data_IF_459725758066
#
_entry.id   IF_459725758066
#
_cell.length_a   1.000
_cell.length_b   1.000
_cell.length_c   1.000
_cell.angle_alpha   90.00
_cell.angle_beta   90.00
_cell.angle_gamma   90.00
#
_symmetry.space_group_name_H-M   'P 1'
#
loop_
_entity.id
_entity.type
_entity.pdbx_description
1 polymer ?
#
# COMPACT_ATOMS: atom_id res chain seq x y z
N UNK A 1 -18.50 20.18 -1.21
CA UNK A 1 -17.37 19.32 -1.54
C UNK A 1 -18.00 17.66 -1.76
N UNK A 2 -17.38 16.87 -2.43
CA UNK A 2 -17.90 15.55 -2.96
C UNK A 2 -16.93 14.73 -1.79
N UNK A 3 -17.56 13.93 -1.08
CA UNK A 3 -17.09 12.93 -0.22
C UNK A 3 -16.51 11.39 -1.03
N UNK A 4 -15.64 10.83 -0.24
CA UNK A 4 -14.68 9.94 -0.03
C UNK A 4 -15.43 8.45 -1.75
N UNK A 5 -17.07 8.33 -0.99
CA UNK A 5 -17.49 7.18 -1.84
C UNK A 5 -17.74 7.86 -3.53
N UNK A 6 -18.33 9.28 -3.47
CA UNK A 6 -18.09 9.39 -4.82
C UNK A 6 -17.34 10.29 -5.45
N UNK A 7 -15.71 10.06 -5.10
CA UNK A 7 -14.63 9.96 -5.73
C UNK A 7 -14.04 8.72 -6.20
N UNK A 8 -14.31 7.63 -5.71
CA UNK A 8 -13.77 6.21 -5.98
C UNK A 8 -14.61 5.89 -6.82
N UNK A 9 -15.91 6.63 -6.64
CA UNK A 9 -17.02 6.32 -8.10
C UNK A 9 -16.66 6.81 -9.48
N UNK A 10 -15.89 8.69 -9.36
CA UNK A 10 -15.38 8.96 -10.42
C UNK A 10 -14.34 8.34 -10.72
N UNK A 11 -13.23 7.72 -10.17
CA UNK A 11 -12.30 7.08 -10.52
C UNK A 11 -12.07 5.98 -11.18
N UNK A 12 -13.10 4.85 -10.69
CA UNK A 12 -13.66 3.50 -11.42
C UNK A 12 -14.25 3.85 -12.90
N UNK A 13 -15.67 5.51 -12.88
CA UNK A 13 -15.79 5.15 -14.06
C UNK A 13 -14.42 5.95 -14.91
N UNK A 14 -13.74 6.28 -14.79
CA UNK A 14 -12.76 7.19 -15.45
C UNK A 14 -11.17 6.04 -16.08
N UNK A 15 -10.81 4.87 -15.17
CA UNK A 15 -10.33 4.02 -15.50
C UNK A 15 -11.33 3.15 -16.31
N UNK A 16 -12.51 3.21 -16.53
CA UNK A 16 -13.15 2.28 -17.55
C UNK A 16 -13.33 2.37 -18.94
N UNK A 17 -12.83 4.16 -18.87
CA UNK A 17 -13.44 4.52 -20.40
C UNK A 17 -11.64 4.94 -20.70
N UNK A 18 -10.43 4.43 -20.16
CA UNK A 18 -9.41 4.61 -20.73
C UNK A 18 -8.68 3.54 -21.62
N UNK A 19 -8.10 4.45 -22.81
CA UNK A 19 -8.16 3.58 -23.98
C UNK A 19 -7.09 2.93 -24.31
N UNK A 20 -7.43 1.56 -23.48
CA UNK A 20 -6.13 0.18 -23.43
C UNK A 20 -6.61 -0.77 -24.56
N UNK A 21 -7.83 -0.16 -26.00
CA UNK A 21 -8.23 -1.11 -27.31
C UNK A 21 -6.83 -0.48 -28.34
N UNK A 22 -5.55 -0.89 -28.08
CA UNK A 22 -4.61 -0.65 -28.77
C UNK A 22 -3.97 -1.83 -28.95
N UNK A 23 -3.14 -1.91 -30.33
CA UNK A 23 -2.54 -2.86 -30.61
C UNK A 23 -0.66 -2.65 -30.30
N UNK A 24 -0.06 -3.62 -30.37
CA UNK A 24 -0.22 -5.23 -30.46
C UNK A 24 -1.49 -5.77 -29.11
N UNK A 25 -3.06 -6.41 -29.35
CA UNK A 25 -3.43 -6.71 -28.54
C UNK A 25 -3.09 -7.27 -27.10
N UNK A 26 -2.34 -8.06 -27.39
CA UNK A 26 -1.27 -9.00 -26.09
C UNK A 26 -0.34 -8.02 -25.11
N UNK A 27 -0.29 -7.12 -25.74
CA UNK A 27 0.21 -5.83 -24.97
C UNK A 27 -0.90 -5.57 -23.64
N UNK A 28 -1.88 -5.00 -24.45
CA UNK A 28 -3.07 -4.40 -24.20
C UNK A 28 -4.39 -5.05 -23.29
N UNK A 29 -4.51 -6.23 -23.40
CA UNK A 29 -5.62 -6.97 -22.33
C UNK A 29 -4.86 -7.37 -21.08
N UNK A 30 -3.57 -7.62 -20.86
CA UNK A 30 -3.04 -7.61 -19.29
C UNK A 30 -3.49 -6.62 -18.94
N UNK A 31 -3.14 -5.63 -19.32
CA UNK A 31 -3.61 -4.33 -18.53
C UNK A 31 -4.72 -3.71 -18.07
N UNK A 32 -5.37 -4.15 -19.32
CA UNK A 32 -6.85 -3.92 -19.32
C UNK A 32 -7.71 -5.09 -18.10
N UNK A 33 -7.55 -5.97 -17.68
CA UNK A 33 -7.53 -7.45 -16.91
C UNK A 33 -7.27 -6.61 -15.65
N UNK A 34 -6.02 -6.28 -15.60
CA UNK A 34 -5.48 -5.91 -14.02
C UNK A 34 -6.27 -4.51 -13.75
N UNK A 35 -6.35 -3.36 -14.49
CA UNK A 35 -6.87 -2.38 -14.18
C UNK A 35 -8.81 -2.70 -13.55
N UNK A 36 -9.46 -3.47 -14.24
CA UNK A 36 -10.74 -3.98 -14.08
C UNK A 36 -11.14 -4.80 -12.97
N UNK A 37 -9.80 -5.74 -12.25
CA UNK A 37 -10.20 -6.43 -11.20
C UNK A 37 -10.40 -5.64 -10.17
N UNK A 38 -10.50 -4.39 -10.03
CA UNK A 38 -11.67 -3.97 -8.77
C UNK A 38 -9.96 -3.34 -8.01
N UNK A 39 -11.05 -2.64 -6.69
CA UNK A 39 -10.31 -2.38 -5.73
C UNK A 39 -10.28 -1.26 -5.15
N UNK A 40 -9.85 -0.98 -3.88
CA UNK A 40 -10.59 -0.15 -2.75
C UNK A 40 -9.90 1.50 -3.40
N UNK A 41 -8.83 1.42 -4.38
CA UNK A 41 -8.64 2.81 -5.03
C UNK A 41 -7.82 3.91 -3.98
N UNK A 42 -7.55 3.50 -2.87
CA UNK A 42 -6.90 4.76 -1.70
C UNK A 42 -6.11 5.25 -2.10
N UNK A 43 -5.38 5.34 -3.16
CA UNK A 43 -4.34 5.60 -3.92
C UNK A 43 -4.53 7.32 -4.69
N UNK A 44 -5.79 6.93 -5.04
CA UNK A 44 -6.79 7.84 -6.59
C UNK A 44 -7.19 8.81 -5.35
N UNK A 45 -8.14 8.31 -4.39
CA UNK A 45 -8.97 9.10 -3.65
C UNK A 45 -8.33 9.65 -2.72
N UNK A 46 -6.91 9.42 -1.90
CA UNK A 46 -6.16 10.74 -1.27
C UNK A 46 -5.62 11.46 -2.02
N UNK A 47 -5.55 11.53 -3.47
CA UNK A 47 -5.13 12.39 -4.08
C UNK A 47 -6.12 13.75 -4.14
N UNK A 48 -7.35 13.01 -4.32
CA UNK A 48 -8.59 13.81 -4.54
C UNK A 48 -9.24 14.59 -3.21
N UNK A 49 -9.04 13.55 -2.34
CA UNK A 49 -9.51 14.37 -1.13
C UNK A 49 -8.20 15.16 -0.12
N UNK A 50 -6.99 15.27 -1.05
CA UNK A 50 -5.79 16.18 -0.40
C UNK A 50 -6.36 17.79 -1.22
N UNK A 51 -6.44 17.58 -2.42
CA UNK A 51 -7.12 18.70 -3.41
C UNK A 51 -7.81 19.43 -3.18
N UNK A 52 -9.09 18.83 -2.77
CA UNK A 52 -10.58 18.88 -2.30
C UNK A 52 -10.35 19.88 -1.29
N UNK A 53 -8.83 19.52 -0.34
CA UNK A 53 -8.84 20.50 0.96
C UNK A 53 -8.87 22.12 0.57
N UNK A 54 -8.31 22.30 -0.68
CA UNK A 54 -8.08 23.49 -1.45
C UNK A 54 -8.46 24.05 -1.76
N UNK A 55 -9.07 23.28 -2.68
CA UNK A 55 -9.66 23.51 -3.88
C UNK A 55 -11.81 22.89 -4.83
N UNK A 56 -12.81 22.73 -5.12
CA UNK A 56 -13.81 22.13 -5.23
C UNK A 56 -13.97 21.37 -5.98
N UNK A 57 -13.29 21.55 -7.41
CA UNK A 57 -13.23 20.76 -8.87
C UNK A 57 -12.08 19.62 -8.88
N UNK A 58 -12.63 18.27 -7.84
CA UNK A 58 -10.93 17.37 -7.83
C UNK A 58 -11.20 16.37 -9.38
N UNK A 59 -12.28 16.65 -9.96
CA UNK A 59 -11.84 16.26 -11.42
C UNK A 59 -11.56 16.59 -12.45
N UNK A 60 -10.89 17.58 -11.61
CA UNK A 60 -9.89 18.44 -12.97
C UNK A 60 -8.50 17.84 -13.20
N UNK A 61 -7.95 16.59 -11.71
CA UNK A 61 -6.98 15.72 -11.67
C UNK A 61 -7.91 14.18 -11.82
N UNK A 62 -8.26 14.17 -11.93
CA UNK A 62 -8.50 12.43 -11.92
C UNK A 62 -6.99 11.51 -13.36
N UNK A 63 -6.76 12.54 -14.27
CA UNK A 63 -5.76 12.17 -15.21
C UNK A 63 -4.72 11.73 -14.25
N UNK A 64 -3.85 12.36 -13.40
CA UNK A 64 -3.01 12.18 -12.70
C UNK A 64 -3.50 11.10 -11.06
N UNK A 65 -4.32 11.67 -11.18
CA UNK A 65 -4.58 10.20 -9.88
C UNK A 65 -4.94 8.79 -10.18
N UNK A 66 -5.46 8.74 -11.64
CA UNK A 66 -5.73 7.37 -12.44
C UNK A 66 -4.51 6.71 -12.87
N UNK A 67 -3.23 7.77 -12.76
CA UNK A 67 -1.85 7.45 -13.18
C UNK A 67 -1.43 6.78 -12.20
N UNK A 68 -1.55 7.32 -11.27
CA UNK A 68 -0.66 7.48 -9.75
C UNK A 68 -1.55 5.24 -9.58
N UNK A 69 -3.03 5.13 -9.86
CA UNK A 69 -3.20 3.79 -9.78
C UNK A 69 -2.96 2.82 -11.02
N UNK A 70 -2.60 3.94 -11.77
CA UNK A 70 -1.94 2.49 -12.93
C UNK A 70 -0.73 2.27 -13.00
N UNK A 71 0.16 3.22 -11.76
CA UNK A 71 1.42 2.99 -11.26
C UNK A 71 1.28 2.05 -10.09
N UNK A 72 0.16 1.79 -9.33
CA UNK A 72 0.23 1.25 -8.36
C UNK A 72 -0.40 -0.69 -8.94
N UNK A 73 -1.19 -0.76 -9.76
CA UNK A 73 -1.67 -1.71 -10.16
C UNK A 73 0.03 -2.54 -11.40
N UNK A 74 0.41 -1.48 -11.73
CA UNK A 74 2.04 -2.01 -12.50
C UNK A 74 2.53 -2.52 -11.21
N UNK A 75 3.34 -2.10 -10.29
CA UNK A 75 3.72 -2.81 -9.04
C UNK A 75 3.09 -3.87 -8.43
N UNK A 76 1.67 -3.99 -8.30
CA UNK A 76 1.36 -5.34 -8.00
C UNK A 76 1.41 -6.52 -8.99
N UNK A 77 1.11 -6.00 -10.02
CA UNK A 77 1.36 -6.98 -11.42
C UNK A 77 2.78 -7.81 -11.07
N UNK A 78 4.04 -6.87 -11.11
CA UNK A 78 5.67 -7.55 -10.62
C UNK A 78 5.47 -7.97 -9.83
N UNK A 79 4.87 -7.75 -8.60
CA UNK A 79 4.51 -8.09 -7.30
C UNK A 79 4.55 -9.69 -7.46
N UNK A 80 3.24 -10.27 -7.49
CA UNK A 80 2.63 -11.24 -8.37
C UNK A 80 3.76 -12.16 -8.97
N UNK A 81 4.73 -11.69 -9.71
CA UNK A 81 5.60 -12.41 -10.22
C UNK A 81 6.46 -12.96 -9.70
N UNK A 82 6.88 -11.90 -9.13
CA UNK A 82 7.93 -12.13 -8.17
C UNK A 82 7.96 -13.09 -7.10
N UNK A 83 6.31 -12.80 -6.55
CA UNK A 83 5.74 -14.32 -5.22
C UNK A 83 5.62 -15.24 -6.05
N UNK A 84 5.63 -15.52 -7.19
CA UNK A 84 4.67 -16.73 -7.95
C UNK A 84 3.12 -16.72 -7.58
N UNK A 85 2.49 -15.55 -7.23
CA UNK A 85 0.83 -15.65 -6.45
C UNK A 85 0.48 -16.32 -7.43
N UNK A 86 -0.47 -17.18 -7.41
CA UNK A 86 -1.65 -17.55 -8.30
C UNK A 86 -3.00 -16.82 -8.32
N UNK A 87 -3.08 -16.14 -7.26
CA UNK A 87 -4.67 -15.25 -7.67
C UNK A 87 -4.15 -13.51 -6.98
N UNK A 88 -5.22 -12.72 -7.26
CA UNK A 88 -4.79 -11.77 -7.27
C UNK A 88 -6.28 -10.86 -6.85
N UNK A 89 -6.98 -10.61 -5.47
CA UNK A 89 -8.47 -10.23 -5.49
C UNK A 89 -9.47 -11.52 -6.01
N UNK A 90 -9.12 -12.88 -6.12
CA UNK A 90 -9.56 -13.63 -6.25
C UNK A 90 -9.67 -14.06 -8.32
N UNK A 91 -9.05 -13.49 -8.92
CA UNK A 91 -8.44 -13.36 -10.14
C UNK A 91 -6.98 -13.72 -10.08
N UNK A 92 -7.08 -15.06 -11.40
CA UNK A 92 -5.55 -15.38 -11.97
C UNK A 92 -4.82 -14.73 -12.04
N UNK A 93 -3.17 -14.41 -11.34
CA UNK A 93 -2.55 -13.20 -11.97
C UNK A 93 -2.25 -13.31 -13.42
N UNK A 94 -1.26 -12.18 -13.94
CA UNK A 94 -1.18 -12.14 -15.23
C UNK A 94 -0.09 -13.45 -15.74
N UNK A 95 1.10 -13.47 -14.74
CA UNK A 95 1.62 -14.51 -15.51
C UNK A 95 0.95 -15.99 -15.46
N UNK A 96 0.34 -16.44 -14.90
CA UNK A 96 -0.70 -17.86 -14.40
C UNK A 96 -1.33 -17.51 -15.56
N UNK A 97 -2.35 -16.48 -15.88
CA UNK A 97 -3.38 -16.17 -16.86
C UNK A 97 -2.60 -16.29 -18.51
N UNK A 98 -1.47 -15.67 -18.43
CA UNK A 98 -0.46 -15.59 -19.44
C UNK A 98 0.49 -15.97 -19.50
N UNK A 99 1.22 -15.26 -19.14
CA UNK A 99 2.98 -16.35 -19.11
C UNK A 99 3.68 -14.76 -18.34
N UNK A 100 5.35 -15.08 -17.79
CA UNK A 100 5.83 -14.56 -17.29
C UNK A 100 6.12 -13.21 -18.24
N UNK A 101 6.70 -13.65 -19.59
CA UNK A 101 6.96 -12.27 -20.22
C UNK A 101 5.57 -11.43 -20.57
N UNK A 102 4.89 -11.77 -20.78
CA UNK A 102 3.56 -11.15 -20.50
C UNK A 102 3.36 -9.96 -20.10
N UNK A 103 3.64 -10.77 -18.18
CA UNK A 103 3.61 -9.52 -17.15
C UNK A 103 4.64 -8.63 -17.24
N UNK A 104 5.56 -9.12 -17.77
CA UNK A 104 6.56 -8.06 -17.11
C UNK A 104 6.48 -7.18 -18.46
N UNK A 105 6.02 -6.99 -19.78
CA UNK A 105 5.99 -6.44 -20.92
C UNK A 105 4.97 -5.48 -20.48
N UNK A 106 3.62 -5.55 -20.24
CA UNK A 106 2.50 -5.44 -19.82
C UNK A 106 2.79 -4.24 -18.23
N UNK A 107 3.25 -4.93 -17.17
CA UNK A 107 4.20 -3.94 -16.71
C UNK A 107 4.82 -2.66 -16.66
N UNK A 108 5.91 -3.04 -17.74
CA UNK A 108 7.03 -1.95 -17.84
C UNK A 108 5.60 -0.75 -19.15
N UNK A 109 5.41 -1.01 -19.29
CA UNK A 109 4.04 -0.80 -20.30
C UNK A 109 3.17 -0.11 -19.64
N UNK A 110 2.92 -0.21 -18.23
CA UNK A 110 1.63 0.33 -17.17
C UNK A 110 2.96 1.32 -16.67
N UNK A 111 4.11 0.79 -15.97
CA UNK A 111 4.96 2.40 -15.56
C UNK A 111 4.98 3.64 -16.66
N UNK A 112 5.26 3.08 -18.26
CA UNK A 112 5.27 3.71 -18.98
C UNK A 112 4.40 4.84 -19.03
N UNK A 113 3.01 4.23 -19.17
CA UNK A 113 1.76 4.86 -19.46
C UNK A 113 1.36 5.34 -17.63
N UNK A 114 1.66 5.32 -16.87
CA UNK A 114 1.76 6.06 -15.72
C UNK A 114 2.12 7.06 -16.02
N UNK A 115 3.03 7.32 -15.99
CA UNK A 115 4.21 8.84 -16.91
C UNK A 115 3.71 9.86 -17.55
N UNK A 116 3.58 9.16 -18.86
CA UNK A 116 2.48 9.52 -19.64
C UNK A 116 1.42 10.44 -19.66
N UNK A 117 0.45 9.58 -18.34
CA UNK A 117 -0.39 10.25 -17.57
C UNK A 117 -0.25 11.54 -16.94
N UNK A 118 0.59 11.31 -15.93
CA UNK A 118 0.90 12.26 -14.74
C UNK A 118 1.59 13.28 -15.36
N UNK A 119 2.05 13.45 -16.75
CA UNK A 119 2.71 14.40 -17.42
C UNK A 119 1.68 15.79 -17.71
N UNK A 120 0.27 14.96 -17.67
CA UNK A 120 -0.76 16.04 -18.40
C UNK A 120 -1.59 16.39 -17.31
N UNK A 121 -0.92 16.66 -16.07
CA UNK A 121 -1.31 17.76 -15.03
C UNK A 121 -1.02 19.35 -16.07
N UNK A 122 -0.97 20.07 -14.69
CA UNK A 122 -1.03 21.31 -15.11
C UNK A 122 0.59 21.83 -15.34
N UNK A 123 1.18 22.53 -16.19
CA UNK A 123 2.49 22.97 -16.83
C UNK A 123 3.06 23.39 -15.90
N UNK A 124 2.61 24.32 -15.32
CA UNK A 124 3.29 25.35 -13.96
C UNK A 124 3.88 24.33 -12.72
N UNK A 125 3.08 23.06 -12.70
CA UNK A 125 3.36 22.13 -11.55
C UNK A 125 3.93 20.68 -12.16
N UNK A 126 4.11 20.45 -13.42
CA UNK A 126 4.38 19.36 -14.19
C UNK A 126 5.91 18.74 -13.36
N UNK A 127 6.54 19.61 -13.47
CA UNK A 127 8.03 19.40 -13.28
C UNK A 127 8.48 19.10 -11.49
N UNK A 128 7.41 19.47 -10.77
CA UNK A 128 6.96 19.68 -9.20
C UNK A 128 6.88 17.96 -9.21
N UNK A 129 5.31 17.38 -9.63
CA UNK A 129 4.53 16.81 -9.60
C UNK A 129 5.44 15.05 -10.34
N UNK A 130 6.36 15.52 -11.10
CA UNK A 130 7.58 14.33 -11.84
C UNK A 130 8.57 13.92 -11.09
N UNK A 131 9.19 15.03 -10.37
CA UNK A 131 10.18 14.80 -9.45
C UNK A 131 10.01 14.51 -8.21
N UNK A 132 8.56 14.62 -8.21
CA UNK A 132 7.99 13.74 -6.63
C UNK A 132 7.64 12.83 -6.81
N UNK A 133 7.08 12.42 -8.24
CA UNK A 133 6.44 10.75 -8.63
C UNK A 133 7.86 9.85 -8.71
N UNK A 134 8.81 10.63 -9.43
CA UNK A 134 10.01 9.81 -10.08
C UNK A 134 11.06 9.27 -8.28
N UNK A 135 10.83 10.32 -7.89
CA UNK A 135 11.39 9.70 -6.04
C UNK A 135 10.76 8.26 -6.00
N UNK A 136 9.60 8.74 -5.35
CA UNK A 136 8.62 7.81 -4.84
C UNK A 136 8.53 6.41 -5.53
N UNK A 137 9.30 6.40 -6.92
CA UNK A 137 8.88 4.99 -8.16
C UNK A 137 10.34 4.27 -7.53
N UNK A 138 11.38 5.40 -6.90
CA UNK A 138 12.62 4.66 -6.78
C UNK A 138 12.10 4.05 -5.50
N UNK A 139 11.67 4.52 -4.69
CA UNK A 139 11.56 4.43 -3.19
C UNK A 139 11.17 2.87 -3.50
N UNK A 140 9.79 2.88 -3.91
CA UNK A 140 9.32 2.08 -4.05
C UNK A 140 10.00 0.59 -4.45
N UNK A 141 10.67 0.66 -5.59
CA UNK A 141 11.62 -0.51 -6.22
C UNK A 141 12.86 -0.71 -5.10
N UNK A 142 13.28 0.28 -4.18
CA UNK A 142 14.55 0.18 -2.86
C UNK A 142 13.81 -0.99 -2.21
N UNK A 143 12.34 -0.28 -1.73
CA UNK A 143 11.31 -0.50 -0.81
C UNK A 143 11.13 -2.02 -1.27
N UNK A 144 10.91 -2.81 -2.48
CA UNK A 144 10.73 -3.82 -2.81
C UNK A 144 12.11 -5.10 -2.77
N UNK A 145 13.40 -4.42 -3.03
CA UNK A 145 14.41 -5.15 -2.75
C UNK A 145 14.60 -5.77 -1.56
N UNK A 146 14.02 -4.52 -0.32
CA UNK A 146 14.39 -4.93 0.84
C UNK A 146 13.80 -6.05 1.35
N UNK A 147 12.05 -6.00 0.70
CA UNK A 147 11.21 -7.13 1.12
C UNK A 147 11.75 -8.66 0.66
N UNK A 148 12.25 -8.47 -0.74
CA UNK A 148 13.03 -9.85 -0.87
C UNK A 148 13.86 -10.16 -0.30
N UNK A 149 15.02 -9.01 -0.17
CA UNK A 149 16.45 -9.59 1.07
C UNK A 149 16.09 -10.28 2.34
N UNK A 150 15.31 -9.38 2.90
CA UNK A 150 14.66 -10.40 3.93
C UNK A 150 14.23 -11.39 4.23
N UNK A 151 13.82 -11.82 3.05
CA UNK A 151 13.51 -13.51 3.09
C UNK A 151 14.69 -14.29 3.26
N UNK A 152 15.65 -13.66 2.97
CA UNK A 152 17.53 -14.31 3.20
C UNK A 152 17.84 -14.32 4.22
N UNK A 153 17.46 -13.04 5.38
CA UNK A 153 18.16 -12.91 6.48
C UNK A 153 17.33 -12.82 7.60
N UNK A 154 18.01 -13.85 8.72
CA UNK A 154 17.86 -13.61 10.22
C UNK A 154 18.19 -12.49 10.35
N UNK A 155 18.79 -11.47 10.63
CA UNK A 155 19.57 -10.46 11.41
C UNK A 155 18.44 -9.08 10.91
N UNK A 156 17.46 -9.42 10.44
CA UNK A 156 16.42 -7.97 10.18
C UNK A 156 15.72 -7.16 11.51
N UNK A 157 16.46 -6.28 11.52
CA UNK A 157 15.98 -5.28 12.91
C UNK A 157 14.28 -4.73 12.67
N UNK A 158 13.99 -4.19 13.86
CA UNK A 158 12.25 -3.34 13.36
C UNK A 158 12.89 -2.02 13.09
N UNK A 159 13.84 -1.35 13.16
CA UNK A 159 14.18 -0.18 11.91
C UNK A 159 13.88 -0.60 10.38
N UNK A 160 14.77 -1.53 10.39
CA UNK A 160 15.01 -1.76 8.85
C UNK A 160 13.66 -2.24 8.17
N UNK A 161 12.64 -3.70 9.30
CA UNK A 161 11.37 -3.22 8.88
C UNK A 161 10.52 -2.07 9.00
N UNK A 162 10.50 -0.92 9.37
CA UNK A 162 9.93 0.01 9.34
C UNK A 162 10.31 0.53 7.76
N UNK A 163 11.80 0.86 7.35
CA UNK A 163 11.96 1.49 6.79
C UNK A 163 11.62 0.73 5.04
N UNK A 164 11.59 -0.71 5.05
CA UNK A 164 11.26 -1.75 4.00
C UNK A 164 9.82 -0.89 3.74
N UNK A 165 9.13 -0.86 4.87
CA UNK A 165 7.15 -0.63 4.61
C UNK A 165 7.06 0.46 4.32
N UNK A 166 7.80 1.31 4.86
CA UNK A 166 7.66 2.82 4.65
C UNK A 166 8.20 3.12 3.18
N UNK A 167 9.56 2.36 2.56
CA UNK A 167 9.33 2.28 1.25
C UNK A 167 8.42 1.92 0.19
N UNK A 168 8.25 0.46 0.65
CA UNK A 168 7.37 -0.42 -0.26
C UNK A 168 5.86 0.10 -0.40
N UNK A 169 5.37 0.78 0.72
CA UNK A 169 4.14 0.69 0.85
C UNK A 169 3.70 2.78 1.14
N UNK A 170 4.11 2.91 2.27
CA UNK A 170 3.83 4.86 2.39
C UNK A 170 4.26 5.83 1.62
N UNK A 171 5.51 5.63 0.94
CA UNK A 171 5.81 6.71 0.17
C UNK A 171 4.86 7.07 -0.86
N UNK A 172 3.95 5.91 -1.70
CA UNK A 172 3.14 6.16 -2.37
C UNK A 172 1.75 6.50 -1.76
N UNK A 173 1.33 6.47 -0.66
CA UNK A 173 0.06 7.09 0.09
C UNK A 173 0.32 8.81 -0.09
N UNK A 174 1.71 9.13 0.25
CA UNK A 174 2.65 10.19 1.15
C UNK A 174 2.48 11.35 -0.40
N UNK A 175 2.71 10.07 -1.42
CA UNK A 175 2.98 10.99 -2.68
C UNK A 175 2.05 11.33 -3.43
N UNK A 176 0.71 10.94 -3.17
CA UNK A 176 -0.94 10.47 -4.04
C UNK A 176 -0.99 12.15 -2.69
N UNK A 177 -1.43 12.30 -1.62
CA UNK A 177 -2.13 13.37 -0.62
C UNK A 177 -1.10 14.70 -0.98
N UNK A 178 0.49 14.49 -1.24
CA UNK A 178 1.25 16.01 -1.70
C UNK A 178 0.88 16.18 -3.33
N UNK A 179 0.91 15.24 -4.05
CA UNK A 179 0.51 15.74 -5.79
C UNK A 179 -0.74 16.26 -5.58
N UNK A 180 -1.92 15.99 -4.79
CA UNK A 180 -2.78 16.56 -4.54
C UNK A 180 -3.06 17.94 -4.07
N UNK A 181 -2.09 18.50 -3.05
CA UNK A 181 -1.86 19.82 -2.76
C UNK A 181 -1.00 20.83 -3.74
N UNK A 182 -0.28 19.60 -4.07
CA UNK A 182 0.60 20.93 -5.15
C UNK A 182 -0.25 21.42 -6.31
N UNK A 183 -1.00 20.20 -6.69
CA UNK A 183 -2.27 20.67 -8.07
C UNK A 183 -3.31 21.75 -7.51
N UNK A 184 -3.59 21.35 -6.60
CA UNK A 184 -4.41 22.73 -5.90
C UNK A 184 -3.75 23.83 -5.70
N UNK A 185 -2.17 24.12 -5.30
CA UNK A 185 -1.51 25.38 -5.12
C UNK A 185 -1.49 25.74 -3.38
N UNK A 186 -1.92 24.53 -2.80
CA UNK A 186 -1.52 24.91 -1.75
C UNK A 186 -0.18 25.10 -1.33
N UNK A 187 0.23 25.64 0.03
CA UNK A 187 1.82 26.07 0.33
C UNK A 187 2.77 24.85 0.68
N UNK A 188 3.71 25.31 0.42
CA UNK A 188 5.04 24.21 0.59
C UNK A 188 4.75 23.34 1.97
N UNK A 189 4.54 24.03 2.94
CA UNK A 189 3.98 23.75 4.07
C UNK A 189 3.07 22.70 4.43
N UNK A 190 1.80 23.04 3.78
CA UNK A 190 1.07 22.37 3.83
C UNK A 190 1.27 20.73 3.51
N UNK A 191 1.49 21.03 1.76
CA UNK A 191 1.80 20.29 0.86
C UNK A 191 2.94 18.70 1.59
N UNK A 192 4.15 19.43 2.32
CA UNK A 192 4.69 18.90 3.38
C UNK A 192 4.01 18.01 4.49
N UNK A 193 3.42 18.65 5.04
CA UNK A 193 2.36 18.70 6.26
C UNK A 193 1.47 17.13 5.69
N UNK A 194 0.69 17.17 4.09
CA UNK A 194 0.04 16.27 4.08
C UNK A 194 0.89 14.69 3.12
N UNK A 195 2.35 15.34 2.90
CA UNK A 195 3.04 14.31 2.45
C UNK A 195 3.57 13.39 4.16
N UNK A 196 3.58 14.11 5.16
CA UNK A 196 4.20 13.44 6.41
C UNK A 196 2.79 12.95 6.81
N UNK A 197 1.63 13.19 6.69
CA UNK A 197 0.15 12.63 7.19
C UNK A 197 0.21 11.08 6.49
N UNK A 198 0.46 11.31 4.92
CA UNK A 198 0.53 10.14 4.03
C UNK A 198 1.24 8.84 4.41
N UNK A 199 2.84 9.04 4.82
CA UNK A 199 3.68 8.42 5.02
C UNK A 199 3.40 7.70 6.76
N UNK A 200 2.56 8.54 7.68
CA UNK A 200 2.39 7.81 8.89
C UNK A 200 1.30 6.88 8.83
N UNK A 201 0.05 7.50 8.38
CA UNK A 201 -1.13 6.85 8.00
C UNK A 201 -0.45 5.00 7.50
N UNK A 202 0.18 5.34 6.01
CA UNK A 202 1.11 4.76 5.32
C UNK A 202 1.44 3.07 6.24
N UNK A 203 2.67 3.60 7.04
CA UNK A 203 2.87 2.89 8.11
C UNK A 203 2.10 1.96 9.50
N UNK A 204 0.70 3.03 9.68
CA UNK A 204 0.29 2.58 10.19
C UNK A 204 -1.07 1.32 9.67
N UNK A 205 -1.27 1.65 8.54
CA UNK A 205 -1.75 0.60 7.45
C UNK A 205 -1.51 -0.41 7.27
N UNK A 206 -0.25 -0.35 7.21
CA UNK A 206 1.00 -1.91 6.42
C UNK A 206 1.16 -2.78 8.02
N UNK A 207 1.57 -2.28 9.10
CA UNK A 207 1.32 -3.05 10.63
C UNK A 207 0.15 -3.17 10.66
N UNK A 208 -1.24 -2.68 10.16
CA UNK A 208 -2.54 -3.23 10.80
C UNK A 208 -2.68 -4.24 9.43
N UNK A 209 -2.22 -4.78 8.31
CA UNK A 209 -2.23 -5.52 7.74
C UNK A 209 -1.69 -6.67 7.84
N UNK A 210 -0.30 -7.04 8.62
CA UNK A 210 0.55 -7.57 9.52
C UNK A 210 -0.77 -8.18 10.30
N UNK A 211 -0.69 -7.23 11.23
CA UNK A 211 -1.84 -8.01 12.59
C UNK A 211 -2.59 -8.62 12.06
N UNK A 212 -3.07 -8.36 10.70
CA UNK A 212 -5.00 -9.00 10.68
C UNK A 212 -4.35 -10.15 9.72
N UNK A 213 -3.19 -10.48 9.33
CA UNK A 213 -2.51 -11.72 8.86
C UNK A 213 -2.97 -12.80 9.88
N UNK A 214 -2.20 -12.14 11.26
CA UNK A 214 -2.61 -13.50 12.60
C UNK A 214 -3.96 -13.00 13.22
N UNK A 215 -4.10 -11.55 13.17
CA UNK A 215 -5.81 -12.10 14.49
C UNK A 215 -7.22 -11.34 13.41
N UNK A 216 -6.93 -11.23 12.40
CA UNK A 216 -7.67 -11.23 11.88
C UNK A 216 -9.18 -12.15 11.70
N UNK A 217 -10.63 -11.65 11.25
CA UNK A 217 -11.49 -12.81 10.96
C UNK A 217 -11.36 -13.06 9.15
N UNK A 218 -11.31 -14.50 8.99
CA UNK A 218 -11.12 -14.86 7.71
C UNK A 218 -12.48 -14.16 6.99
N UNK A 219 -13.65 -14.05 7.46
CA UNK A 219 -14.81 -13.38 6.71
C UNK A 219 -14.57 -12.05 6.27
N UNK A 220 -13.89 -11.52 7.17
CA UNK A 220 -14.00 -10.32 7.02
C UNK A 220 -12.77 -9.82 6.25
N UNK A 221 -11.42 -10.56 6.40
CA UNK A 221 -10.33 -10.26 5.65
C UNK A 221 -10.45 -10.70 4.55
N UNK A 222 -10.97 -11.33 4.28
CA UNK A 222 -11.03 -12.28 2.53
C UNK A 222 -9.96 -12.83 2.14
N UNK A 223 -8.89 -13.39 2.67
CA UNK A 223 -7.59 -14.46 3.01
C UNK A 223 -7.63 -15.39 3.95
N UNK A 224 -6.95 -16.09 4.14
CA UNK A 224 -6.20 -17.06 4.53
C UNK A 224 -5.25 -16.28 5.67
N UNK A 225 -5.63 -16.41 6.92
CA UNK A 225 -5.18 -15.91 8.49
C UNK A 225 -3.83 -16.77 8.17
N UNK A 226 -2.56 -16.05 8.65
CA UNK A 226 -1.59 -16.88 8.81
C UNK A 226 -0.70 -17.31 7.56
N UNK A 227 -0.73 -16.58 6.87
CA UNK A 227 0.15 -16.32 5.36
C UNK A 227 1.56 -16.22 6.16
N UNK A 228 1.89 -14.76 6.32
CA UNK A 228 2.98 -14.42 7.26
C UNK A 228 3.87 -15.59 8.04
N UNK A 229 2.77 -16.27 8.90
CA UNK A 229 3.67 -17.42 9.68
C UNK A 229 4.17 -18.26 8.87
N UNK A 230 3.13 -19.14 7.94
CA UNK A 230 3.70 -20.19 7.51
C UNK A 230 4.54 -19.70 6.37
N UNK A 231 4.94 -18.59 5.76
CA UNK A 231 6.05 -18.12 5.32
C UNK A 231 7.27 -17.67 5.70
N UNK A 232 7.08 -17.77 6.79
CA UNK A 232 8.37 -17.24 8.35
C UNK A 232 8.83 -15.16 7.57
N UNK A 233 7.43 -14.76 7.20
CA UNK A 233 7.73 -13.75 6.73
C UNK A 233 8.36 -12.47 8.08
N UNK A 234 9.72 -11.91 7.82
CA UNK A 234 10.36 -10.97 8.56
C UNK A 234 9.35 -9.47 8.61
N UNK A 235 7.91 -9.72 9.19
CA UNK A 235 7.14 -8.89 9.61
C UNK A 235 7.55 -8.21 10.74
N UNK A 236 6.57 -6.88 11.39
CA UNK A 236 6.98 -6.37 13.06
C UNK A 236 6.93 -7.95 13.95
N UNK A 237 5.38 -8.33 13.79
CA UNK A 237 5.42 -9.72 14.69
C UNK A 237 6.47 -10.55 14.92
N UNK A 238 6.70 -11.03 13.90
CA UNK A 238 8.21 -11.73 13.60
C UNK A 238 8.92 -11.93 14.59
N UNK A 239 9.94 -10.24 14.13
CA UNK A 239 11.05 -9.72 14.34
C UNK A 239 10.84 -9.48 15.76
N UNK A 240 10.25 -8.58 16.42
CA UNK A 240 9.40 -8.48 18.22
C UNK A 240 9.44 -9.83 18.57
N UNK A 241 9.20 -10.96 18.31
CA UNK A 241 8.86 -12.18 18.86
C UNK A 241 10.01 -13.15 19.08
N UNK A 242 11.18 -12.55 18.36
CA UNK A 242 12.34 -13.08 18.15
C UNK A 242 13.44 -12.50 19.32
N UNK A 243 13.03 -10.86 19.31
CA UNK A 243 13.73 -9.79 20.10
C UNK A 243 13.07 -10.08 21.72
N UNK A 244 12.12 -10.65 22.21
CA UNK A 244 11.32 -10.74 23.42
C UNK A 244 10.94 -11.73 24.19
N UNK A 245 11.28 -12.81 23.24
CA UNK A 245 11.38 -14.74 23.53
C UNK A 245 12.29 -14.39 24.23
N UNK A 246 11.57 -15.85 26.03
CA UNK A 246 12.34 -15.88 26.75
C UNK A 246 13.23 -17.26 26.11
N UNK A 247 14.13 -18.21 26.72
CA UNK A 247 15.15 -19.52 26.15
C UNK A 247 13.95 -20.36 25.32
N UNK A 248 12.85 -20.76 26.03
CA UNK A 248 12.29 -21.43 26.12
C UNK A 248 11.44 -21.15 24.96
N UNK A 249 10.52 -20.27 24.73
CA UNK A 249 9.73 -19.46 23.24
C UNK A 249 10.64 -19.24 22.29
N UNK A 250 12.20 -19.16 22.69
CA UNK A 250 12.94 -18.77 21.22
C UNK A 250 13.08 -20.00 21.05
N UNK A 251 13.49 -20.89 21.40
CA UNK A 251 13.73 -22.52 21.02
C UNK A 251 12.24 -23.18 20.22
N UNK A 252 11.06 -22.36 20.88
CA UNK A 252 9.89 -23.19 20.09
C UNK A 252 9.68 -22.45 18.55
N UNK A 253 10.10 -21.35 18.87
CA UNK A 253 9.90 -20.00 17.20
C UNK A 253 10.46 -20.70 16.18
N UNK A 254 12.29 -20.75 17.09
CA UNK A 254 13.45 -21.52 15.73
C UNK A 254 12.73 -22.93 15.27
N UNK A 255 12.80 -23.84 16.03
CA UNK A 255 12.27 -24.99 15.72
C UNK A 255 10.89 -24.58 14.48
N UNK A 256 9.54 -24.05 14.87
CA UNK A 256 8.55 -23.30 13.36
C UNK A 256 9.15 -23.45 12.67
N UNK A 257 10.12 -21.81 12.70
CA UNK A 257 10.86 -21.65 11.42
C UNK A 257 11.59 -22.52 10.41
N UNK A 258 12.34 -23.52 11.20
CA UNK A 258 13.30 -24.24 10.45
C UNK A 258 12.65 -25.47 10.04
N UNK A 259 11.47 -25.99 10.50
CA UNK A 259 10.50 -27.03 9.50
C UNK A 259 10.21 -26.84 8.53
N UNK A 260 10.41 -27.71 7.75
CA UNK A 260 11.01 -27.88 6.77
C UNK A 260 9.04 -28.96 6.23
N UNK A 261 8.55 -29.60 6.57
CA UNK A 261 7.48 -30.16 6.54
C UNK A 261 6.67 -29.97 8.14
N UNK A 262 5.36 -29.68 7.89
CA UNK A 262 4.45 -28.91 9.10
C UNK A 262 3.32 -28.86 8.81
N UNK A 263 2.09 -29.16 9.35
CA UNK A 263 0.50 -29.05 9.32
C UNK A 263 0.79 -27.41 9.32
N UNK A 264 -0.16 -26.82 8.23
CA UNK A 264 0.24 -25.31 8.60
C UNK A 264 -1.01 -25.07 9.50
N UNK A 265 -2.19 -25.69 9.80
CA UNK A 265 -3.04 -24.86 10.96
C UNK A 265 -2.85 -24.98 12.14
N UNK A 266 -1.57 -26.54 12.70
CA UNK A 266 -0.36 -26.42 13.69
C UNK A 266 0.34 -25.11 14.08
N UNK A 267 1.20 -25.07 12.69
CA UNK A 267 2.19 -24.06 12.94
C UNK A 267 1.61 -22.62 13.08
N UNK A 268 0.52 -22.43 12.57
CA UNK A 268 -0.51 -20.80 12.85
C UNK A 268 -0.73 -20.75 14.27
N UNK A 269 -1.32 -22.07 14.68
CA UNK A 269 -2.04 -21.98 16.04
C UNK A 269 -1.13 -21.87 17.32
N UNK A 270 0.15 -22.88 16.96
CA UNK A 270 1.29 -22.51 17.78
C UNK A 270 2.28 -21.64 18.02
N UNK A 271 2.63 -20.52 16.54
CA UNK A 271 3.55 -19.22 16.19
C UNK A 271 2.18 -18.22 17.02
N UNK A 272 0.95 -18.44 16.84
CA UNK A 272 0.06 -17.29 17.39
C UNK A 272 0.13 -17.55 18.87
N UNK A 273 -0.17 -18.37 19.41
CA UNK A 273 0.15 -18.62 21.12
C UNK A 273 1.53 -18.28 21.46
N UNK A 274 2.51 -18.33 20.95
CA UNK A 274 3.91 -18.03 21.28
C UNK A 274 3.75 -16.15 21.37
N UNK A 275 3.29 -15.69 20.27
CA UNK A 275 3.19 -14.17 19.90
C UNK A 275 2.23 -13.54 21.24
N UNK A 276 1.01 -14.26 21.58
CA UNK A 276 0.12 -13.91 22.72
C UNK A 276 0.97 -13.78 23.68
N UNK A 277 1.75 -15.12 24.65
CA UNK A 277 2.50 -15.04 25.76
C UNK A 277 3.75 -14.38 25.24
N UNK A 278 4.14 -13.79 24.50
CA UNK A 278 4.90 -12.61 24.57
C UNK A 278 4.55 -11.50 24.62
N UNK A 279 3.43 -11.03 24.31
CA UNK A 279 2.51 -9.89 24.47
C UNK A 279 2.78 -8.90 23.24
N UNK A 280 3.41 -10.09 21.96
CA UNK A 280 3.07 -9.29 20.65
C UNK A 280 2.00 -8.69 20.02
N UNK A 281 1.37 -9.21 20.23
CA UNK A 281 -0.85 -8.56 19.58
C UNK A 281 -0.86 -6.55 20.54
N UNK A 282 -0.38 -6.95 21.89
CA UNK A 282 -0.13 -5.02 22.00
C UNK A 282 1.05 -4.43 21.80
N UNK A 283 2.18 -4.97 21.37
CA UNK A 283 2.88 -4.15 20.93
C UNK A 283 2.51 -3.62 19.87
N UNK A 284 2.04 -4.41 18.70
CA UNK A 284 1.77 -4.04 17.50
C UNK A 284 0.15 -2.88 17.37
N UNK A 285 -0.27 -3.12 18.56
CA UNK A 285 -1.81 -2.51 18.43
C UNK A 285 -0.97 -1.05 18.77
N UNK A 286 0.14 -1.22 19.96
CA UNK A 286 0.44 0.42 20.82
C UNK A 286 1.47 0.48 19.25
N UNK A 287 2.41 -0.19 18.59
CA UNK A 287 2.86 0.39 17.32
C UNK A 287 1.91 1.38 16.23
N UNK A 288 0.73 0.45 15.59
CA UNK A 288 -0.19 1.01 14.93
C UNK A 288 -1.01 2.32 15.81
N UNK A 289 -1.53 2.50 16.67
CA UNK A 289 -1.89 3.36 17.43
C UNK A 289 -0.82 4.62 17.29
N UNK A 290 0.24 4.52 17.24
CA UNK A 290 1.41 5.63 17.23
C UNK A 290 1.54 6.08 16.16
N UNK A 291 1.85 5.46 14.88
CA UNK A 291 1.58 5.74 13.77
C UNK A 291 0.62 6.72 13.26
N UNK A 292 -0.64 6.20 13.86
CA UNK A 292 -2.05 6.26 13.78
C UNK A 292 -2.12 8.17 13.91
N UNK A 293 -1.43 8.31 15.18
CA UNK A 293 -1.61 9.16 16.18
C UNK A 293 -0.57 10.27 15.37
N UNK A 294 0.59 10.12 14.99
CA UNK A 294 1.48 11.08 14.17
C UNK A 294 0.71 11.57 13.02
N UNK A 295 0.23 10.48 12.28
CA UNK A 295 -0.33 10.90 11.43
C UNK A 295 -1.71 12.15 11.46
N UNK A 296 -2.28 12.08 12.48
CA UNK A 296 -3.54 12.98 12.95
C UNK A 296 -2.97 14.20 13.42
N UNK A 297 -1.64 14.39 13.95
CA UNK A 297 -0.53 15.75 14.61
C UNK A 297 0.00 16.32 12.96
N UNK A 298 -0.24 15.87 11.62
CA UNK A 298 0.42 16.46 10.64
C UNK A 298 -0.61 16.49 9.49
N UNK A 299 -1.76 15.93 9.53
CA UNK A 299 -3.11 16.59 9.24
C UNK A 299 -3.78 17.74 10.09
N UNK A 300 -3.51 17.52 11.34
CA UNK A 300 -3.74 19.31 12.02
C UNK A 300 -3.28 20.50 11.64
N UNK A 301 -2.00 20.19 11.60
CA UNK A 301 -0.77 21.53 10.96
C UNK A 301 -1.19 21.91 9.94
N UNK A 302 -2.03 21.30 8.81
CA UNK A 302 -2.17 21.70 7.47
C UNK A 302 -3.43 23.06 8.01
N UNK A 303 -3.10 24.47 7.11
CA UNK A 303 -4.13 25.56 7.37
C UNK A 303 -4.98 25.77 6.92
N UNK A 304 -5.78 24.72 6.46
CA UNK A 304 -7.09 24.79 6.45
C UNK A 304 -8.08 25.04 7.20
N UNK A 305 -9.35 25.10 7.46
CA UNK A 305 -10.73 24.75 8.46
C UNK A 305 -10.41 23.42 8.73
N UNK A 306 -10.87 23.35 9.99
CA UNK A 306 -11.22 21.96 10.07
C UNK A 306 -12.30 20.71 9.41
N UNK A 307 -13.31 22.03 9.55
CA UNK A 307 -14.34 21.36 8.22
C UNK A 307 -14.14 20.76 7.24
N UNK A 308 -13.33 20.92 6.10
CA UNK A 308 -12.37 20.59 5.22
C UNK A 308 -11.62 19.87 4.95
N UNK A 309 -11.02 19.53 6.40
CA UNK A 309 -10.04 18.40 7.02
C UNK A 309 -11.36 17.23 7.17
N UNK A 310 -12.06 17.10 7.53
CA UNK A 310 -13.20 16.24 8.03
C UNK A 310 -13.03 14.35 7.35
N UNK A 311 -13.03 15.19 6.09
CA UNK A 311 -13.19 13.97 5.01
C UNK A 311 -12.65 13.12 5.11
N UNK A 312 -10.89 13.75 4.44
CA UNK A 312 -9.56 13.19 4.77
C UNK A 312 -9.46 12.23 5.92
N UNK A 313 -9.94 13.26 7.19
CA UNK A 313 -9.73 12.42 8.36
C UNK A 313 -10.80 11.43 8.43
N UNK A 314 -12.24 11.56 8.16
CA UNK A 314 -12.92 10.12 8.14
C UNK A 314 -12.86 9.43 7.20
N UNK A 315 -11.72 9.39 6.25
CA UNK A 315 -11.83 8.56 5.39
C UNK A 315 -10.23 7.25 5.71
N UNK A 316 -9.11 8.23 6.76
CA UNK A 316 -8.10 7.47 6.65
C UNK A 316 -8.75 6.80 7.97
N UNK A 317 -9.52 7.41 8.95
CA UNK A 317 -10.11 6.40 10.36
C UNK A 317 -10.69 5.08 9.65
N UNK A 318 -11.77 5.07 8.13
CA UNK A 318 -11.97 4.37 8.06
C UNK A 318 -11.24 2.86 7.14
N UNK A 319 -10.13 3.57 6.54
CA UNK A 319 -8.92 2.82 6.62
C UNK A 319 -8.43 2.03 7.31
N UNK A 320 -8.23 2.40 8.56
CA UNK A 320 -7.68 1.46 9.92
C UNK A 320 -8.81 0.91 10.88
N UNK A 321 -9.75 1.19 10.33
CA UNK A 321 -11.06 0.09 11.22
C UNK A 321 -11.56 -1.02 9.48
N UNK A 322 -11.09 -0.75 8.57
CA UNK A 322 -11.31 -1.66 7.57
C UNK A 322 -13.27 -2.27 7.50
N UNK A 323 -13.56 -1.08 7.26
CA UNK A 323 -14.86 -1.03 7.11
C UNK A 323 -15.37 -0.86 5.26
N UNK A 324 -14.82 -0.98 4.64
CA UNK A 324 -14.86 -1.00 3.43
C UNK A 324 -15.64 -2.26 2.58
#
# INVERSE_FOLDING_TARGET
MINADQMLKLVNDYLVQLPYDRRPASLYEPIRYVLSMGGKRIRPVLMLLSYNLFKEDPETILMPACALETYHNYTLLHDDLMDNADLRRGHETVHKKWNANTAILSGDSMLVLAYQRMQQCSSDKMAEVLALFTETALEIGEGQEYDMAFEHRDDVSEEEYIEMIRLKTSVLLACALKIGAILAGASKEDADNLYRFGEQIGLAFQLQDDFLDVYGDTRVFGKAIGGDITSNKKTFMLINALNHANEEQLRQLESWISAIEFDRDEKVAAVTRLYNEIGIDRMAQDKIAYYFEQSRKYLQAVSVDESRKAELAAYAQRMMNRQY
#
